data_IF_208802614064
#
_entry.id   IF_208802614064
#
_cell.length_a   1.000
_cell.length_b   1.000
_cell.length_c   1.000
_cell.angle_alpha   90.00
_cell.angle_beta   90.00
_cell.angle_gamma   90.00
#
_symmetry.space_group_name_H-M   'P 1'
#
loop_
_entity.id
_entity.type
_entity.pdbx_description
1 polymer ?
#
# COMPACT_ATOMS: atom_id res chain seq x y z
N UNK A 1 -1.01 13.67 -5.75
CA UNK A 1 -1.83 12.84 -4.80
C UNK A 1 -3.03 12.92 -4.41
N UNK A 2 -4.09 13.14 -4.82
CA UNK A 2 -5.13 13.42 -3.78
C UNK A 2 -5.96 12.28 -3.24
N UNK A 3 -6.15 12.86 -1.53
CA UNK A 3 -6.35 12.04 -0.56
C UNK A 3 -7.77 11.99 -0.33
N UNK A 4 -8.59 11.10 -0.14
CA UNK A 4 -9.78 10.92 0.50
C UNK A 4 -10.05 10.65 1.97
N UNK A 5 -10.54 11.33 2.56
CA UNK A 5 -10.30 11.02 4.46
C UNK A 5 -11.52 9.99 4.17
N UNK A 6 -11.48 9.22 5.32
CA UNK A 6 -12.39 7.98 5.79
C UNK A 6 -12.99 8.41 7.11
N UNK A 7 -13.95 9.66 7.42
CA UNK A 7 -14.25 10.35 8.51
C UNK A 7 -15.66 11.51 8.33
N UNK A 8 -16.89 10.86 8.54
CA UNK A 8 -17.35 11.76 8.57
C UNK A 8 -18.81 10.98 9.92
N UNK A 9 -19.95 11.77 10.05
CA UNK A 9 -21.14 11.09 10.65
C UNK A 9 -22.03 10.34 9.78
N UNK A 10 -22.20 10.80 8.76
CA UNK A 10 -22.83 10.32 7.50
C UNK A 10 -22.56 9.58 6.38
N UNK A 11 -22.68 8.27 6.30
CA UNK A 11 -21.70 7.40 5.12
C UNK A 11 -21.95 7.94 3.91
N UNK A 12 -23.25 8.30 3.25
CA UNK A 12 -23.41 8.68 2.17
C UNK A 12 -23.32 10.07 1.66
N UNK A 13 -22.54 11.04 3.04
CA UNK A 13 -22.41 12.59 2.82
C UNK A 13 -20.64 11.97 2.32
N UNK A 14 -20.06 11.08 2.85
CA UNK A 14 -18.73 10.34 2.70
C UNK A 14 -18.59 10.16 1.42
N UNK A 15 -19.68 8.95 0.78
CA UNK A 15 -19.89 8.86 -0.84
C UNK A 15 -19.49 9.66 -1.56
N UNK A 16 -20.63 10.33 -1.20
CA UNK A 16 -20.92 11.71 -2.48
C UNK A 16 -19.64 12.65 -2.35
N UNK A 17 -19.25 12.66 -1.46
CA UNK A 17 -17.97 13.88 -1.21
C UNK A 17 -16.73 13.19 -1.66
N UNK A 18 -16.44 11.66 -1.79
CA UNK A 18 -15.17 11.29 -2.56
C UNK A 18 -15.94 11.20 -3.85
N UNK A 19 -16.60 11.13 -4.41
CA UNK A 19 -17.32 10.88 -6.02
C UNK A 19 -16.95 12.27 -6.37
N UNK A 20 -17.45 13.41 -5.61
CA UNK A 20 -17.10 14.37 -6.33
C UNK A 20 -15.50 15.22 -6.22
N UNK A 21 -14.68 14.71 -5.55
CA UNK A 21 -13.51 14.57 -5.20
C UNK A 21 -12.82 13.62 -6.41
N UNK A 22 -13.11 13.26 -6.68
CA UNK A 22 -12.55 11.97 -7.83
C UNK A 22 -12.73 12.90 -9.50
N UNK A 23 -14.18 13.31 -9.52
CA UNK A 23 -14.13 14.23 -10.24
C UNK A 23 -13.49 15.15 -10.81
N UNK A 24 -13.16 15.96 -9.75
CA UNK A 24 -12.69 17.14 -8.96
C UNK A 24 -11.23 16.43 -9.67
N UNK A 25 -10.63 15.77 -9.50
CA UNK A 25 -9.46 15.30 -9.62
C UNK A 25 -8.80 14.33 -10.87
N UNK A 26 -10.09 14.53 -11.57
CA UNK A 26 -9.98 14.56 -13.04
C UNK A 26 -9.74 15.31 -14.13
N UNK A 27 -10.83 16.50 -13.61
CA UNK A 27 -11.02 17.69 -14.16
C UNK A 27 -9.53 18.27 -14.30
N UNK A 28 -8.67 18.39 -12.73
CA UNK A 28 -7.31 18.85 -12.67
C UNK A 28 -6.53 18.17 -13.70
N UNK A 29 -6.66 16.59 -13.95
CA UNK A 29 -5.73 16.10 -14.67
C UNK A 29 -5.70 16.40 -16.22
N UNK A 30 -6.61 16.85 -16.47
CA UNK A 30 -7.68 16.83 -17.98
C UNK A 30 -7.22 18.83 -18.78
N UNK A 31 -7.62 19.53 -17.30
CA UNK A 31 -7.87 20.93 -17.74
C UNK A 31 -7.23 21.73 -16.84
N UNK A 32 -6.13 21.49 -16.13
CA UNK A 32 -4.95 21.80 -15.58
C UNK A 32 -3.53 21.82 -16.00
N UNK A 33 -2.02 22.45 -15.57
CA UNK A 33 -0.77 22.21 -15.32
C UNK A 33 -0.96 21.22 -14.06
N UNK A 34 -2.05 20.99 -13.40
CA UNK A 34 -1.46 20.20 -11.95
C UNK A 34 -1.29 19.09 -12.76
N UNK A 35 0.08 18.23 -12.22
CA UNK A 35 0.45 17.10 -11.95
C UNK A 35 -0.30 16.09 -10.66
N UNK A 36 -1.31 15.72 -11.28
CA UNK A 36 -2.00 14.93 -10.30
C UNK A 36 -1.65 13.32 -11.21
N UNK A 37 -0.68 12.67 -10.29
CA UNK A 37 -0.28 10.89 -10.14
C UNK A 37 -1.04 10.21 -9.60
N UNK A 38 -2.01 10.36 -8.66
CA UNK A 38 -2.83 9.22 -7.96
C UNK A 38 -4.21 9.72 -7.28
N UNK A 39 -4.81 9.12 -6.57
CA UNK A 39 -5.97 8.81 -5.77
C UNK A 39 -6.24 8.22 -4.89
N UNK A 40 -5.91 8.57 -3.28
CA UNK A 40 -5.78 7.59 -1.91
C UNK A 40 -6.95 7.63 -1.31
N UNK A 41 -7.40 6.67 -0.99
CA UNK A 41 -8.09 6.71 0.62
C UNK A 41 -7.79 6.64 1.77
N UNK A 42 -7.96 7.38 2.70
CA UNK A 42 -6.94 7.13 3.74
C UNK A 42 -7.68 7.84 5.11
N UNK A 43 -7.25 7.86 6.08
CA UNK A 43 -7.81 8.06 7.78
C UNK A 43 -8.61 6.81 8.30
N UNK A 44 -9.61 7.13 9.45
CA UNK A 44 -10.45 6.45 10.00
C UNK A 44 -10.36 5.37 9.45
N UNK A 45 -9.88 3.93 9.35
CA UNK A 45 -10.74 2.56 8.54
C UNK A 45 -11.67 1.58 9.31
N UNK A 46 -11.71 1.91 10.37
CA UNK A 46 -12.70 1.10 11.63
C UNK A 46 -14.22 1.86 11.82
N UNK A 47 -14.96 1.23 11.04
CA UNK A 47 -16.36 1.81 10.93
C UNK A 47 -16.78 2.66 9.84
N UNK A 48 -15.40 2.21 8.43
CA UNK A 48 -15.22 2.97 7.23
C UNK A 48 -14.70 1.86 6.11
N UNK A 49 -15.61 1.02 5.82
CA UNK A 49 -15.42 0.08 4.65
C UNK A 49 -14.80 0.40 3.16
N UNK A 50 -13.80 -0.12 2.88
CA UNK A 50 -13.25 0.61 1.46
C UNK A 50 -14.51 0.42 0.53
N UNK A 51 -15.13 0.03 0.73
CA UNK A 51 -16.15 -0.73 -0.37
C UNK A 51 -17.50 0.78 -0.72
N UNK A 52 -17.21 1.11 0.42
CA UNK A 52 -17.81 2.76 0.59
C UNK A 52 -17.87 3.82 -0.30
N UNK A 53 -16.79 3.64 -0.86
CA UNK A 53 -15.65 4.21 -2.13
C UNK A 53 -15.90 4.21 -3.13
N UNK A 54 -16.70 3.12 -3.55
CA UNK A 54 -16.79 2.26 -4.75
C UNK A 54 -16.93 2.99 -5.96
N UNK A 55 -18.10 4.07 -5.79
CA UNK A 55 -18.51 4.58 -6.91
C UNK A 55 -17.25 5.64 -7.56
N UNK A 56 -16.60 6.49 -6.56
CA UNK A 56 -15.40 6.91 -6.48
C UNK A 56 -14.07 6.71 -7.09
N UNK A 57 -14.14 5.49 -7.14
CA UNK A 57 -13.11 4.26 -7.29
C UNK A 57 -12.81 4.02 -8.72
N UNK A 58 -14.11 3.60 -9.61
CA UNK A 58 -14.60 3.04 -10.32
C UNK A 58 -14.70 4.68 -11.55
N UNK A 59 -15.25 5.79 -10.74
CA UNK A 59 -14.51 6.91 -11.96
C UNK A 59 -13.37 7.28 -12.12
N UNK A 60 -12.39 7.07 -10.98
CA UNK A 60 -11.37 7.65 -10.91
C UNK A 60 -10.96 6.31 -12.03
N UNK A 61 -11.04 4.67 -11.92
CA UNK A 61 -10.66 4.06 -12.85
C UNK A 61 -10.80 4.26 -14.18
N UNK A 62 -12.00 4.16 -14.17
CA UNK A 62 -13.01 4.60 -16.06
C UNK A 62 -11.59 6.32 -16.43
N UNK A 63 -10.97 6.73 -16.04
CA UNK A 63 -10.60 7.63 -16.35
C UNK A 63 -8.58 7.63 -16.11
N UNK A 64 -8.35 6.61 -15.85
CA UNK A 64 -7.11 6.07 -15.84
C UNK A 64 -6.41 6.81 -14.50
N UNK A 65 -6.64 6.89 -13.80
CA UNK A 65 -6.22 8.03 -12.43
C UNK A 65 -5.59 6.30 -11.95
N UNK A 66 -4.58 6.63 -11.74
CA UNK A 66 -3.54 5.53 -10.15
C UNK A 66 -4.15 5.12 -9.24
N UNK A 67 -4.36 4.23 -8.26
CA UNK A 67 -4.88 4.12 -7.00
C UNK A 67 -3.96 3.52 -5.81
N UNK A 68 -4.26 4.28 -4.86
CA UNK A 68 -3.44 3.59 -3.56
C UNK A 68 -4.86 3.76 -2.29
N UNK A 69 -4.88 2.99 -1.60
CA UNK A 69 -5.65 2.41 -0.60
C UNK A 69 -5.02 1.72 0.97
N UNK A 70 -5.85 2.57 1.66
CA UNK A 70 -4.97 2.38 2.94
C UNK A 70 -5.97 0.75 3.26
N UNK A 71 -5.91 0.06 3.50
CA UNK A 71 -6.42 -1.16 3.70
C UNK A 71 -6.01 -2.51 4.70
N UNK A 72 -6.51 -3.15 5.39
CA UNK A 72 -6.13 -3.59 6.36
C UNK A 72 -4.58 -3.27 7.57
N UNK A 73 -5.11 -2.28 8.03
CA UNK A 73 -4.65 -1.39 8.77
C UNK A 73 -5.19 -1.66 10.12
N UNK A 74 -6.88 -1.34 10.42
CA UNK A 74 -8.01 -1.75 11.37
C UNK A 74 -8.66 -2.73 11.34
N UNK A 75 -9.07 -3.43 10.12
CA UNK A 75 -10.03 -4.39 9.63
C UNK A 75 -8.98 -5.38 9.06
N UNK A 76 -9.61 -6.50 8.95
CA UNK A 76 -8.57 -7.57 8.46
C UNK A 76 -8.66 -7.63 7.05
N UNK A 77 -8.37 -9.25 6.76
CA UNK A 77 -8.20 -9.34 5.42
C UNK A 77 -9.42 -9.04 4.08
N UNK A 78 -10.77 -9.08 4.65
CA UNK A 78 -11.48 -8.49 3.99
C UNK A 78 -11.52 -6.93 3.52
N UNK A 79 -11.13 -6.32 3.75
CA UNK A 79 -11.15 -4.97 3.60
C UNK A 79 -9.68 -4.75 2.95
N UNK A 80 -8.78 -5.38 2.51
CA UNK A 80 -7.23 -5.77 1.54
C UNK A 80 -8.59 -6.03 0.33
N UNK A 81 -8.90 -7.08 0.17
CA UNK A 81 -9.73 -7.70 -0.62
C UNK A 81 -10.83 -7.04 -1.25
N UNK A 82 -11.37 -5.96 -0.64
CA UNK A 82 -12.41 -5.13 -1.02
C UNK A 82 -11.69 -3.68 -1.80
N UNK A 83 -10.25 -3.44 -1.30
CA UNK A 83 -9.59 -2.18 -1.58
C UNK A 83 -9.34 -2.93 -3.15
N UNK A 84 -8.78 -4.15 -3.33
CA UNK A 84 -8.19 -4.81 -4.72
C UNK A 84 -9.47 -4.95 -5.87
N UNK A 85 -10.32 -5.37 -5.00
CA UNK A 85 -11.56 -6.01 -6.09
C UNK A 85 -12.66 -5.17 -6.49
N UNK A 86 -13.14 -3.75 -5.60
CA UNK A 86 -13.81 -3.07 -5.35
C UNK A 86 -13.73 -1.63 -5.72
N UNK A 87 -12.41 -0.81 -5.02
CA UNK A 87 -11.50 0.10 -5.64
C UNK A 87 -10.44 -0.34 -6.66
N UNK A 88 -10.29 -1.01 -7.05
CA UNK A 88 -8.99 -1.36 -8.17
C UNK A 88 -7.40 -0.97 -7.57
N UNK A 89 -7.36 -0.69 -6.47
CA UNK A 89 -6.01 -0.65 -6.24
C UNK A 89 -5.32 -0.84 -6.60
N UNK A 90 -3.95 -0.13 -7.43
CA UNK A 90 -2.78 -0.38 -8.05
C UNK A 90 -1.42 -0.55 -6.57
N UNK A 91 -1.84 -0.10 -5.37
CA UNK A 91 -1.14 -0.30 -4.45
C UNK A 91 -1.63 -0.41 -3.44
N UNK A 92 -1.71 -1.17 -1.96
CA UNK A 92 -1.90 -0.95 -0.82
C UNK A 92 -1.09 -0.40 0.60
N UNK A 93 -1.84 0.57 1.17
CA UNK A 93 -1.39 1.07 2.33
C UNK A 93 -1.75 0.24 3.49
N UNK A 94 -0.39 -0.20 4.46
CA UNK A 94 -0.64 -0.80 5.30
C UNK A 94 -0.56 -2.72 4.83
N UNK A 95 -1.59 -3.07 4.96
CA UNK A 95 -1.51 -4.64 4.67
C UNK A 95 -1.24 -5.46 5.61
N UNK A 96 -0.73 -5.15 7.25
CA UNK A 96 -0.59 -5.56 7.92
C UNK A 96 -1.74 -6.67 8.18
N UNK A 97 -2.90 -5.96 8.23
CA UNK A 97 -3.62 -7.56 8.64
C UNK A 97 -3.60 -8.49 7.63
N UNK A 98 -3.04 -8.84 6.43
CA UNK A 98 -3.40 -9.95 5.58
C UNK A 98 -3.36 -11.29 6.13
N UNK A 99 -2.49 -11.33 7.13
CA UNK A 99 -2.57 -12.79 7.62
C UNK A 99 -3.94 -12.81 9.01
N UNK A 100 -4.44 -12.03 9.41
CA UNK A 100 -5.06 -12.08 10.87
C UNK A 100 -6.70 -12.70 10.39
N UNK A 101 -6.31 -13.97 10.23
CA UNK A 101 -7.58 -15.18 10.32
C UNK A 101 -8.60 -14.71 10.97
N UNK A 102 -8.41 -14.75 11.99
CA UNK A 102 -9.62 -14.17 13.27
C UNK A 102 -10.29 -13.01 13.07
N UNK A 103 -9.94 -12.29 12.32
CA UNK A 103 -10.44 -10.87 11.86
C UNK A 103 -11.43 -10.92 10.76
N UNK A 104 -11.73 -12.15 9.94
CA UNK A 104 -13.00 -12.68 9.46
C UNK A 104 -14.31 -12.96 9.49
N UNK A 105 -14.95 -12.03 9.45
CA UNK A 105 -16.33 -11.52 9.73
C UNK A 105 -17.31 -12.04 8.72
N UNK A 106 -16.90 -12.43 7.43
CA UNK A 106 -17.50 -12.89 6.70
C UNK A 106 -18.40 -14.64 6.32
N UNK A 107 -19.54 -14.91 6.79
CA UNK A 107 -20.22 -15.84 7.16
C UNK A 107 -20.00 -17.20 5.69
N UNK A 108 -19.63 -16.60 5.14
CA UNK A 108 -19.23 -17.72 3.76
C UNK A 108 -17.79 -17.98 3.53
N UNK A 109 -16.97 -17.80 3.99
CA UNK A 109 -15.46 -17.80 4.48
C UNK A 109 -15.42 -19.12 5.16
N UNK A 110 -14.95 -20.43 5.05
CA UNK A 110 -15.57 -21.38 5.95
C UNK A 110 -14.31 -21.80 6.21
N UNK A 111 -12.94 -21.47 5.55
CA UNK A 111 -11.57 -21.66 6.30
C UNK A 111 -10.75 -20.08 5.84
N UNK A 112 -10.79 -19.32 7.24
CA UNK A 112 -10.37 -18.43 7.41
C UNK A 112 -8.90 -18.05 6.92
N UNK A 113 -7.86 -19.34 7.28
CA UNK A 113 -6.42 -19.66 7.16
C UNK A 113 -6.34 -19.78 6.13
N UNK A 114 -6.93 -20.39 5.13
CA UNK A 114 -6.95 -20.83 3.99
C UNK A 114 -7.36 -19.27 2.85
N UNK A 115 -8.32 -18.50 2.89
CA UNK A 115 -8.66 -17.46 2.45
C UNK A 115 -7.26 -16.54 2.54
N UNK A 116 -6.62 -16.27 3.55
CA UNK A 116 -5.56 -15.28 4.00
C UNK A 116 -4.39 -15.67 2.93
N UNK A 117 -3.73 -17.45 2.87
CA UNK A 117 -3.21 -17.53 2.26
C UNK A 117 -3.37 -17.46 0.60
N UNK A 118 -4.70 -17.88 -0.08
CA UNK A 118 -5.03 -17.54 -1.27
C UNK A 118 -5.03 -16.15 -1.81
N UNK A 119 -5.53 -15.10 -1.01
CA UNK A 119 -5.60 -13.61 -0.62
C UNK A 119 -3.59 -13.19 -0.92
N UNK A 120 -3.03 -13.42 -0.22
CA UNK A 120 -1.61 -13.43 -0.32
C UNK A 120 -1.25 -13.60 -1.57
N UNK A 121 -1.38 -14.97 -2.13
CA UNK A 121 -0.89 -15.49 -3.38
C UNK A 121 -1.58 -14.35 -4.22
N UNK A 122 -2.99 -14.34 -4.39
CA UNK A 122 -3.46 -13.79 -5.38
C UNK A 122 -3.09 -11.89 -5.37
N UNK A 123 -2.52 -11.29 -4.46
CA UNK A 123 -1.23 -10.07 -4.60
C UNK A 123 -0.36 -10.09 -4.97
N UNK A 124 0.41 -11.63 -4.64
CA UNK A 124 1.63 -11.80 -5.43
C UNK A 124 1.67 -12.42 -6.98
N UNK A 125 0.88 -12.65 -7.01
CA UNK A 125 0.59 -12.99 -8.84
C UNK A 125 -0.08 -11.69 -9.50
N UNK A 126 -0.88 -10.96 -8.85
CA UNK A 126 -0.76 -9.56 -9.87
C UNK A 126 0.43 -8.22 -9.86
N UNK A 127 0.96 -8.67 -8.58
CA UNK A 127 2.31 -7.81 -8.45
C UNK A 127 1.56 -6.39 -7.76
N UNK A 128 0.40 -6.08 -7.08
CA UNK A 128 -0.26 -5.73 -6.10
C UNK A 128 0.95 -5.15 -5.19
N UNK A 129 1.10 -3.78 -4.82
CA UNK A 129 2.75 -3.33 -3.72
C UNK A 129 1.70 -3.00 -2.87
N UNK A 130 2.37 -3.12 -1.20
CA UNK A 130 1.68 -3.22 -0.42
C UNK A 130 3.17 -2.45 0.21
N UNK A 131 2.41 -1.25 0.63
CA UNK A 131 3.24 -0.10 1.28
C UNK A 131 3.16 -0.06 2.75
N UNK A 132 4.34 -0.84 3.53
CA UNK A 132 4.25 -0.84 4.75
C UNK A 132 4.84 -0.38 5.35
N UNK A 133 4.13 0.26 6.68
CA UNK A 133 4.75 1.71 7.65
C UNK A 133 5.14 0.82 9.08
N UNK A 134 6.07 -0.05 9.27
CA UNK A 134 6.27 -0.52 10.55
C UNK A 134 6.51 0.43 11.62
N UNK A 135 6.91 1.52 11.93
CA UNK A 135 6.72 2.75 12.98
C UNK A 135 5.16 3.37 13.14
N UNK A 136 4.47 3.14 12.11
CA UNK A 136 3.42 3.83 12.60
C UNK A 136 2.27 2.23 12.68
N UNK A 137 2.81 1.24 12.42
CA UNK A 137 1.70 0.04 12.75
C UNK A 137 1.76 -0.76 14.11
N UNK A 138 2.93 -0.38 14.89
CA UNK A 138 3.29 -0.73 16.18
C UNK A 138 2.35 0.72 16.76
N UNK A 139 2.65 1.83 16.00
CA UNK A 139 2.18 3.02 17.41
C UNK A 139 0.78 2.83 16.85
N UNK A 140 -0.23 2.22 16.05
CA UNK A 140 -1.43 1.83 15.60
C UNK A 140 -2.34 1.06 16.22
N UNK A 141 -1.30 -0.26 16.23
CA UNK A 141 -1.56 -1.51 16.75
C UNK A 141 -1.36 -2.27 18.42
N UNK A 142 -1.73 -1.93 19.37
CA UNK A 142 -0.87 -2.36 20.59
C UNK A 142 -0.79 -3.74 20.68
N UNK A 143 -1.61 -4.69 19.72
CA UNK A 143 -1.98 -5.81 20.06
C UNK A 143 -0.27 -6.63 18.79
N UNK A 144 0.13 -5.66 18.10
CA UNK A 144 1.02 -6.04 17.64
C UNK A 144 2.64 -5.89 18.99
N UNK A 145 2.98 -6.84 19.63
CA UNK A 145 4.30 -7.15 19.94
C UNK A 145 5.35 -6.00 19.82
N UNK A 146 5.77 -6.63 19.16
CA UNK A 146 7.43 -6.14 17.92
C UNK A 146 7.29 -6.36 16.33
N UNK A 147 8.16 -6.01 15.94
CA UNK A 147 8.22 -5.96 14.28
C UNK A 147 8.95 -7.60 14.08
N UNK A 148 9.35 -8.17 14.99
CA UNK A 148 9.40 -9.46 14.54
C UNK A 148 8.41 -10.31 14.36
N UNK A 149 6.91 -9.65 14.99
CA UNK A 149 5.89 -10.44 14.80
C UNK A 149 4.88 -9.71 13.33
N UNK A 150 5.51 -8.65 12.97
CA UNK A 150 4.61 -7.66 12.16
C UNK A 150 4.34 -8.92 10.59
N UNK A 151 3.40 -8.78 10.11
CA UNK A 151 3.04 -9.58 8.78
C UNK A 151 4.07 -9.78 7.52
N UNK A 152 5.61 -8.65 7.99
CA UNK A 152 5.89 -8.33 6.57
C UNK A 152 6.74 -9.29 6.71
N UNK A 153 7.22 -10.61 7.56
CA UNK A 153 8.34 -11.63 7.26
C UNK A 153 7.24 -12.68 6.42
N UNK A 154 5.83 -12.99 6.63
CA UNK A 154 5.07 -14.03 5.86
C UNK A 154 4.81 -12.79 4.60
N UNK A 155 5.14 -11.78 3.96
CA UNK A 155 4.19 -11.63 2.87
C UNK A 155 5.89 -11.31 1.65
N UNK A 156 7.43 -11.47 3.02
CA UNK A 156 8.40 -11.90 1.99
C UNK A 156 8.52 -13.28 1.79
N UNK A 157 8.05 -13.83 2.25
CA UNK A 157 7.73 -15.52 2.33
C UNK A 157 7.23 -15.70 0.84
N UNK A 158 6.16 -14.97 0.86
CA UNK A 158 4.93 -15.60 -0.46
C UNK A 158 5.51 -14.71 -1.55
N UNK A 159 7.15 -13.76 -1.22
CA UNK A 159 7.35 -13.01 -2.40
C UNK A 159 6.26 -11.76 -3.11
N UNK A 160 5.34 -11.21 -1.97
CA UNK A 160 4.84 -10.24 -2.62
C UNK A 160 5.53 -9.08 -2.92
N UNK A 161 5.11 -8.25 -3.54
CA UNK A 161 5.69 -6.76 -4.02
C UNK A 161 5.00 -6.30 -3.06
N UNK A 162 6.23 -5.78 -1.78
CA UNK A 162 6.19 -5.09 -0.66
C UNK A 162 7.56 -3.59 -1.08
N UNK A 163 6.92 -2.33 -0.19
CA UNK A 163 8.12 -1.26 -0.36
C UNK A 163 7.82 -0.70 1.46
N UNK A 164 9.18 -0.09 2.23
CA UNK A 164 9.01 -0.01 3.59
C UNK A 164 8.57 1.81 2.87
N UNK A 165 7.49 2.18 4.13
CA UNK A 165 7.47 3.81 3.79
C UNK A 165 7.04 3.96 5.59
N UNK A 166 7.29 5.71 5.46
CA UNK A 166 7.34 6.14 7.00
C UNK A 166 5.45 6.29 7.63
N UNK A 167 4.42 6.45 6.40
CA UNK A 167 3.40 7.04 6.38
C UNK A 167 3.68 8.36 6.92
N UNK A 168 2.84 9.21 7.89
CA UNK A 168 3.09 10.27 8.53
C UNK A 168 4.37 10.59 9.00
N UNK A 169 5.38 11.05 8.65
CA UNK A 169 6.88 11.16 8.81
C UNK A 169 6.67 11.61 10.34
N UNK A 170 6.11 12.82 10.23
CA UNK A 170 6.13 13.64 11.64
C UNK A 170 5.28 13.22 12.76
N UNK A 171 4.41 12.70 12.23
CA UNK A 171 3.70 12.35 13.74
C UNK A 171 4.27 10.55 13.99
N UNK A 172 5.01 10.15 13.16
CA UNK A 172 5.50 8.42 13.64
C UNK A 172 7.00 9.12 13.86
N UNK A 173 7.56 10.12 13.62
CA UNK A 173 8.91 10.43 14.00
C UNK A 173 9.99 9.49 13.35
N UNK A 174 9.57 9.27 12.18
CA UNK A 174 10.44 8.05 11.52
C UNK A 174 11.66 8.54 10.03
N UNK A 175 12.09 7.85 9.85
CA UNK A 175 12.32 8.34 8.01
C UNK A 175 12.53 6.77 7.38
N UNK A 176 12.47 7.30 6.22
CA UNK A 176 12.50 6.11 5.47
C UNK A 176 13.79 4.76 5.76
N UNK A 177 15.28 5.66 5.91
CA UNK A 177 16.00 4.83 6.41
C UNK A 177 16.04 3.97 7.97
N UNK A 178 15.37 4.97 9.06
CA UNK A 178 15.11 4.12 10.15
C UNK A 178 14.22 2.95 9.93
N UNK A 179 12.84 2.89 8.76
CA UNK A 179 12.37 1.67 8.62
C UNK A 179 12.90 0.70 7.96
N UNK A 180 13.88 1.25 7.00
CA UNK A 180 14.65 0.36 6.36
C UNK A 180 15.61 -0.92 7.17
N UNK A 181 15.80 0.32 8.92
CA UNK A 181 16.70 -0.39 9.31
C UNK A 181 16.05 -1.22 10.49
N UNK A 182 15.07 -0.42 10.40
CA UNK A 182 13.97 -1.40 11.38
C UNK A 182 13.65 -2.93 11.20
N UNK A 183 13.18 -2.87 10.38
CA UNK A 183 13.11 -3.73 8.99
C UNK A 183 13.97 -4.75 8.98
N UNK A 184 15.82 -4.72 8.82
CA UNK A 184 16.81 -5.80 8.70
C UNK A 184 17.08 -5.62 10.21
N UNK A 185 16.92 -5.17 11.03
CA UNK A 185 17.33 -5.43 12.63
C UNK A 185 16.71 -6.45 12.88
N UNK A 186 15.63 -6.66 12.84
CA UNK A 186 14.37 -7.28 13.15
C UNK A 186 14.02 -8.47 12.40
N UNK A 187 13.83 -8.46 11.32
CA UNK A 187 13.26 -9.39 10.51
C UNK A 187 14.71 -9.84 9.57
N UNK A 188 14.36 -11.01 9.52
CA UNK A 188 15.55 -11.89 8.47
C UNK A 188 15.43 -11.93 6.85
N UNK A 189 16.17 -10.33 6.73
CA UNK A 189 15.68 -10.24 5.36
C UNK A 189 17.10 -10.04 4.44
N UNK A 190 17.28 -11.05 3.39
CA UNK A 190 17.82 -11.42 2.71
C UNK A 190 18.62 -9.99 1.59
N UNK A 191 19.86 -9.48 0.94
CA UNK A 191 20.31 -8.26 0.70
C UNK A 191 19.44 -8.58 -0.54
N UNK A 192 18.67 -9.60 -1.65
CA UNK A 192 18.17 -9.35 -2.71
C UNK A 192 16.91 -8.71 -2.20
N UNK A 193 15.98 -9.47 -0.93
CA UNK A 193 14.93 -9.22 -0.37
C UNK A 193 14.66 -7.40 -0.56
N UNK A 194 16.06 -6.97 0.17
CA UNK A 194 15.89 -5.51 0.84
C UNK A 194 15.94 -5.17 -0.63
N UNK A 195 16.97 -5.30 -1.45
CA UNK A 195 17.03 -4.77 -3.15
C UNK A 195 16.09 -4.24 -3.79
N UNK A 196 14.95 -5.42 -3.57
CA UNK A 196 13.50 -5.87 -4.23
C UNK A 196 12.73 -4.95 -3.70
N UNK A 197 12.48 -4.72 -2.28
CA UNK A 197 11.54 -3.58 -1.52
C UNK A 197 11.78 -2.23 -1.97
N UNK A 198 13.62 -2.03 -1.95
CA UNK A 198 13.83 -0.93 -2.29
C UNK A 198 13.17 -0.36 -4.02
N UNK A 199 13.94 -1.23 -4.64
CA UNK A 199 13.07 -1.19 -6.15
C UNK A 199 12.03 -0.55 -6.54
N UNK A 200 10.73 -1.57 -6.05
CA UNK A 200 9.57 -1.67 -5.65
C UNK A 200 9.21 -0.37 -5.87
N UNK A 201 9.29 0.40 -4.73
CA UNK A 201 9.49 1.51 -4.47
C UNK A 201 9.33 2.66 -5.46
N UNK A 202 9.99 2.34 -5.97
CA UNK A 202 10.45 3.23 -7.40
C UNK A 202 9.38 2.61 -8.72
N UNK A 203 9.59 1.40 -8.97
CA UNK A 203 8.81 0.70 -9.84
C UNK A 203 7.06 0.90 -9.86
N UNK A 204 6.77 0.92 -8.87
CA UNK A 204 5.20 1.17 -8.29
C UNK A 204 5.03 2.52 -8.06
N UNK A 205 5.77 3.72 -8.07
CA UNK A 205 5.31 4.84 -7.93
C UNK A 205 4.36 5.13 -9.05
N UNK A 206 3.60 6.31 -8.83
CA UNK A 206 2.57 6.96 -9.68
C UNK A 206 3.86 8.00 -10.21
N UNK A 207 4.07 7.94 -11.54
CA UNK A 207 5.13 8.95 -11.74
C UNK A 207 4.07 9.77 -13.30
N UNK A 208 4.09 11.13 -13.31
CA UNK A 208 3.56 11.99 -13.90
C UNK A 208 3.95 11.60 -15.17
N UNK A 209 5.17 11.30 -15.93
CA UNK A 209 5.90 11.44 -17.53
C UNK A 209 5.28 10.00 -17.66
N UNK A 210 5.73 9.92 -18.91
CA UNK A 210 5.62 8.27 -20.03
C UNK A 210 6.28 7.05 -19.31
N UNK A 211 5.38 6.13 -19.64
CA UNK A 211 6.12 5.00 -19.21
C UNK A 211 7.53 4.43 -19.58
N UNK A 212 7.79 5.22 -20.54
CA UNK A 212 9.22 4.81 -21.32
C UNK A 212 10.40 5.60 -20.36
N UNK A 213 9.92 7.08 -19.70
CA UNK A 213 10.55 7.96 -18.70
C UNK A 213 10.59 7.27 -17.54
N UNK A 214 9.35 6.87 -17.04
CA UNK A 214 9.54 5.98 -15.91
C UNK A 214 10.43 4.63 -15.78
N UNK A 215 10.39 3.84 -17.05
CA UNK A 215 11.11 2.79 -16.90
C UNK A 215 12.53 3.57 -16.89
N UNK A 216 13.26 4.80 -17.93
CA UNK A 216 14.66 5.12 -17.83
C UNK A 216 14.96 5.48 -16.40
N UNK A 217 13.99 6.13 -15.56
CA UNK A 217 13.74 6.52 -14.08
C UNK A 217 14.49 5.20 -13.34
N UNK A 218 13.84 4.41 -13.57
CA UNK A 218 13.87 2.88 -12.64
C UNK A 218 15.39 2.31 -13.08
N UNK A 219 15.65 2.29 -13.86
CA UNK A 219 17.00 1.79 -14.37
C UNK A 219 18.31 2.73 -14.26
N UNK A 220 18.33 4.05 -14.03
CA UNK A 220 19.03 4.53 -13.24
C UNK A 220 18.82 4.36 -11.35
N UNK A 221 18.27 4.17 -11.28
CA UNK A 221 17.76 3.49 -9.88
C UNK A 221 17.97 2.44 -9.39
N UNK A 222 17.91 1.55 -10.22
CA UNK A 222 18.78 0.56 -10.20
C UNK A 222 20.36 0.17 -10.40
N UNK A 223 20.84 0.79 -11.23
CA UNK A 223 22.25 0.89 -11.88
C UNK A 223 23.02 1.81 -10.34
N UNK A 224 22.53 2.55 -9.73
CA UNK A 224 22.91 3.36 -8.25
C UNK A 224 22.67 2.69 -7.52
N UNK A 225 22.12 1.59 -6.93
CA UNK A 225 22.04 1.06 -6.26
C UNK A 225 23.00 -0.25 -6.16
N UNK A 226 23.47 -1.01 -7.20
CA UNK A 226 24.12 -1.44 -7.92
C UNK A 226 25.76 -1.26 -7.54
N UNK A 227 25.56 0.25 -8.25
CA UNK A 227 26.53 1.19 -8.06
C UNK A 227 27.06 0.85 -6.47
N UNK A 228 26.36 1.08 -5.25
CA UNK A 228 26.24 1.55 -4.13
C UNK A 228 26.38 0.24 -3.15
N UNK A 229 25.95 -0.64 -3.77
CA UNK A 229 25.96 -2.07 -3.16
C UNK A 229 27.37 -3.04 -2.97
N UNK A 230 27.91 -2.49 -4.39
CA UNK A 230 29.12 -2.93 -4.38
C UNK A 230 30.35 -2.26 -4.13
N UNK A 231 30.33 -1.03 -3.97
CA UNK A 231 31.15 -0.71 -2.95
C UNK A 231 30.84 -1.06 -1.75
N UNK A 232 30.12 -1.39 -1.16
CA UNK A 232 29.68 -2.10 0.70
C UNK A 232 29.87 -3.46 0.43
N UNK A 233 30.23 -4.30 -0.47
CA UNK A 233 31.08 -5.40 -0.92
C UNK A 233 29.09 -6.18 -0.43
N UNK A 234 28.03 -5.81 -0.26
CA UNK A 234 26.72 -6.77 -0.32
C UNK A 234 26.45 -7.50 -1.74
N UNK A 235 26.79 -8.42 -1.78
CA UNK A 235 26.34 -9.55 -3.22
C UNK A 235 25.03 -9.86 -2.57
N UNK A 236 24.74 -10.23 -4.28
CA UNK A 236 22.74 -10.48 -4.36
C UNK A 236 22.93 -12.47 -4.26
#
# INVERSE_FOLDING_TARGET
>A
LVRVLRYSTLQEVIQRASLELAKATVALKYESDVQVVGFDLAGSERGFPAGAHQAAYAYAHKHFLRKTVHAGEAYGPESIFQAITKLHADRLGHGMRLFAADMIEAPDITDPKAYCEELADYIAENRTTVEVCLTSNLQTSPDIPDIASHSLGKMLDHRMSVTLCTDNRLVSNTTVTDEIKLATDNINITPKQLKNMIIYGFKRSFHYNSYSDKRAYVRKIINYYEKIAGKHGVAE
#
